data_IF_152487521091
#
_entry.id   IF_152487521091
#
_cell.length_a   1.000
_cell.length_b   1.000
_cell.length_c   1.000
_cell.angle_alpha   90.00
_cell.angle_beta   90.00
_cell.angle_gamma   90.00
#
_symmetry.space_group_name_H-M   'P 1'
#
loop_
_entity.id
_entity.type
_entity.pdbx_description
1 polymer ?
#
# COMPACT_ATOMS: atom_id res chain seq x y z
N UNK A 1 -8.15 -4.13 5.85
CA UNK A 1 -9.18 -5.56 6.52
C UNK A 1 -10.79 -5.04 6.24
N UNK A 2 -10.93 -5.96 5.53
CA UNK A 2 -12.86 -5.95 5.48
C UNK A 2 -13.33 -6.07 7.04
N UNK A 3 -14.33 -5.12 6.90
CA UNK A 3 -15.67 -5.13 8.01
C UNK A 3 -16.42 -6.11 8.00
N UNK A 4 -15.93 -7.15 9.09
CA UNK A 4 -16.58 -8.30 9.25
C UNK A 4 -18.79 -8.18 9.25
N UNK A 5 -18.60 -7.18 9.65
CA UNK A 5 -20.66 -5.96 10.30
C UNK A 5 -20.80 -6.13 8.55
N UNK A 6 -19.77 -5.20 7.64
CA UNK A 6 -20.60 -5.56 6.13
C UNK A 6 -20.39 -6.62 5.46
N UNK A 7 -19.58 -7.97 6.00
CA UNK A 7 -19.69 -9.18 4.93
C UNK A 7 -21.17 -9.85 5.33
N UNK A 8 -21.05 -9.58 6.82
CA UNK A 8 -23.00 -10.05 7.57
C UNK A 8 -23.98 -9.23 6.79
N UNK A 9 -23.42 -8.12 7.10
CA UNK A 9 -25.01 -7.03 6.45
C UNK A 9 -25.03 -6.87 4.98
N UNK A 10 -23.79 -7.49 4.10
CA UNK A 10 -24.51 -7.29 2.71
C UNK A 10 -23.52 -8.76 2.03
N UNK A 11 -24.00 -9.65 2.83
CA UNK A 11 -23.05 -11.08 1.88
C UNK A 11 -22.85 -10.79 0.83
N UNK A 12 -24.22 -10.60 0.20
CA UNK A 12 -24.24 -11.16 -1.91
C UNK A 12 -23.51 -10.32 -2.40
N UNK A 13 -23.79 -8.68 -2.37
CA UNK A 13 -23.29 -8.21 -2.62
C UNK A 13 -21.19 -7.76 -2.53
N UNK A 14 -20.79 -8.06 -1.28
CA UNK A 14 -19.25 -8.47 -1.06
C UNK A 14 -18.60 -9.76 -1.95
N UNK A 15 -19.54 -10.79 -1.66
CA UNK A 15 -19.48 -11.71 -2.74
C UNK A 15 -18.89 -11.48 -3.69
N UNK A 16 -20.33 -10.63 -4.25
CA UNK A 16 -20.07 -10.55 -5.72
C UNK A 16 -19.09 -9.82 -6.42
N UNK A 17 -18.25 -8.64 -5.50
CA UNK A 17 -17.22 -7.68 -5.74
C UNK A 17 -15.96 -8.72 -5.58
N UNK A 18 -16.00 -9.72 -4.44
CA UNK A 18 -14.80 -10.21 -4.17
C UNK A 18 -14.58 -11.24 -4.96
N UNK A 19 -15.75 -11.90 -5.98
CA UNK A 19 -15.51 -12.86 -7.07
C UNK A 19 -14.70 -12.12 -8.02
N UNK A 20 -14.83 -10.89 -8.89
CA UNK A 20 -14.15 -10.52 -9.52
C UNK A 20 -12.59 -10.10 -9.22
N UNK A 21 -11.71 -10.61 -8.13
CA UNK A 21 -11.23 -10.20 -7.66
C UNK A 21 -10.50 -11.78 -7.32
N UNK A 22 -11.31 -12.47 -8.13
CA UNK A 22 -10.67 -14.24 -7.92
C UNK A 22 -11.33 -14.53 -6.76
N UNK A 23 -11.81 -13.90 -5.64
CA UNK A 23 -11.54 -14.90 -4.39
C UNK A 23 -12.72 -16.18 -4.40
N UNK A 24 -12.82 -17.35 -4.35
CA UNK A 24 -13.55 -17.68 -3.94
C UNK A 24 -15.04 -18.08 -3.54
N UNK A 25 -15.86 -18.52 -3.38
CA UNK A 25 -17.37 -18.31 -3.19
C UNK A 25 -17.28 -19.20 -1.61
N UNK A 26 -16.51 -20.37 -1.80
CA UNK A 26 -16.08 -21.18 -0.54
C UNK A 26 -15.91 -20.23 0.72
N UNK A 27 -14.68 -19.37 0.23
CA UNK A 27 -13.99 -18.19 1.49
C UNK A 27 -15.17 -17.92 2.16
N UNK A 28 -15.49 -16.69 1.48
CA UNK A 28 -16.77 -16.38 1.99
C UNK A 28 -17.97 -16.86 3.15
N UNK A 29 -18.13 -18.23 2.07
CA UNK A 29 -19.32 -19.11 3.04
C UNK A 29 -18.83 -19.58 4.15
N UNK A 30 -17.11 -19.79 4.61
CA UNK A 30 -16.44 -20.36 5.48
C UNK A 30 -16.71 -18.79 6.45
N UNK A 31 -16.22 -17.80 5.79
CA UNK A 31 -16.66 -16.39 6.79
C UNK A 31 -17.71 -16.27 7.98
N UNK A 32 -18.74 -16.54 6.52
CA UNK A 32 -20.25 -16.67 7.60
C UNK A 32 -20.72 -17.47 8.65
N UNK A 33 -19.89 -18.93 8.34
CA UNK A 33 -20.38 -19.61 9.19
C UNK A 33 -19.40 -19.71 10.16
N UNK A 34 -18.36 -19.18 10.31
CA UNK A 34 -17.43 -18.98 11.44
C UNK A 34 -17.62 -17.94 12.26
N UNK A 35 -18.30 -16.84 11.90
CA UNK A 35 -19.00 -15.43 12.28
C UNK A 35 -20.41 -15.86 12.98
N UNK A 36 -20.95 -16.79 12.51
CA UNK A 36 -22.19 -17.12 12.74
C UNK A 36 -21.75 -18.25 14.30
N UNK A 37 -21.07 -19.02 14.05
CA UNK A 37 -20.42 -19.44 15.46
C UNK A 37 -20.24 -19.06 16.49
N UNK A 38 -19.16 -17.90 15.90
CA UNK A 38 -18.74 -17.14 16.84
C UNK A 38 -19.50 -16.49 17.80
N UNK A 39 -20.91 -15.91 17.17
CA UNK A 39 -21.85 -15.46 18.09
C UNK A 39 -22.68 -15.59 19.09
N UNK A 40 -23.13 -17.21 18.47
CA UNK A 40 -23.50 -17.97 19.05
C UNK A 40 -22.82 -18.74 20.40
N UNK A 41 -21.38 -19.09 20.03
CA UNK A 41 -20.76 -18.76 21.43
C UNK A 41 -20.29 -18.14 21.98
N UNK A 42 -20.47 -16.46 21.72
CA UNK A 42 -19.98 -15.60 22.60
C UNK A 42 -21.46 -15.18 23.01
N UNK A 43 -22.63 -15.64 22.69
CA UNK A 43 -23.94 -15.26 23.62
C UNK A 43 -23.71 -15.70 24.90
N UNK A 44 -23.39 -17.53 24.49
CA UNK A 44 -23.46 -18.43 25.74
C UNK A 44 -22.46 -18.41 26.94
N UNK A 45 -21.10 -17.73 26.33
CA UNK A 45 -20.04 -17.31 27.56
C UNK A 45 -21.01 -16.02 28.05
N UNK A 46 -21.11 -14.97 27.43
CA UNK A 46 -22.18 -14.31 28.26
C UNK A 46 -23.34 -14.54 29.08
N UNK A 47 -23.86 -15.08 28.91
CA UNK A 47 -24.73 -15.87 30.22
C UNK A 47 -24.39 -17.00 31.05
N UNK A 48 -23.32 -17.52 30.87
CA UNK A 48 -23.27 -18.30 31.82
C UNK A 48 -21.73 -17.77 32.54
N UNK A 49 -21.21 -16.67 32.10
CA UNK A 49 -20.66 -15.33 33.04
C UNK A 49 -21.66 -14.80 33.75
N UNK A 50 -22.71 -14.24 33.33
CA UNK A 50 -24.03 -13.71 34.20
C UNK A 50 -24.64 -14.66 35.40
N UNK A 51 -24.87 -15.69 34.99
CA UNK A 51 -25.46 -16.82 35.70
C UNK A 51 -23.74 -17.60 37.08
N UNK A 52 -22.75 -17.39 36.75
CA UNK A 52 -21.72 -17.35 37.29
C UNK A 52 -21.19 -16.53 38.59
N UNK A 53 -21.63 -15.14 38.06
CA UNK A 53 -21.80 -13.84 38.62
C UNK A 53 -22.99 -14.14 39.88
N UNK A 54 -24.44 -14.43 39.69
CA UNK A 54 -25.32 -14.55 40.44
C UNK A 54 -25.22 -15.71 41.40
N UNK A 55 -24.47 -16.73 41.03
CA UNK A 55 -24.07 -18.17 41.51
C UNK A 55 -23.34 -17.66 43.03
N UNK A 56 -22.33 -16.82 42.40
CA UNK A 56 -21.06 -16.11 43.17
C UNK A 56 -21.50 -15.32 44.66
N UNK A 57 -22.66 -14.95 44.16
CA UNK A 57 -23.45 -13.76 45.24
C UNK A 57 -24.26 -14.60 46.17
N UNK A 58 -24.87 -15.49 45.58
CA UNK A 58 -25.57 -16.54 46.33
C UNK A 58 -24.53 -17.66 47.21
N UNK A 59 -23.37 -17.66 47.01
CA UNK A 59 -22.27 -18.31 47.80
C UNK A 59 -21.92 -17.65 48.86
N UNK A 60 -21.68 -16.57 48.67
CA UNK A 60 -21.25 -15.09 49.65
C UNK A 60 -22.58 -14.80 50.96
N UNK A 61 -23.41 -15.03 50.23
CA UNK A 61 -24.54 -15.05 51.11
C UNK A 61 -24.91 -15.88 51.83
N UNK A 62 -25.06 -17.30 51.01
CA UNK A 62 -25.38 -18.48 52.38
C UNK A 62 -24.08 -18.51 53.31
N UNK A 63 -22.73 -18.27 52.82
CA UNK A 63 -21.58 -17.95 53.53
C UNK A 63 -21.80 -17.14 54.82
N UNK A 64 -22.40 -16.00 54.54
CA UNK A 64 -22.77 -15.14 55.59
C UNK A 64 -23.74 -15.86 56.70
N UNK A 65 -24.72 -16.27 56.15
CA UNK A 65 -25.59 -16.78 57.14
C UNK A 65 -25.73 -17.85 57.15
N UNK A 66 -24.25 -18.57 57.32
CA UNK A 66 -23.96 -19.77 58.11
C UNK A 66 -24.75 -20.99 57.73
N UNK A 67 -25.04 -20.76 55.62
CA UNK A 67 -25.66 -22.06 55.71
C UNK A 67 -24.73 -22.72 54.78
N UNK A 68 -25.50 -23.91 54.11
CA UNK A 68 -24.25 -24.92 53.36
C UNK A 68 -24.34 -24.29 51.89
N UNK A 69 -23.18 -24.54 51.55
CA UNK A 69 -23.27 -23.86 49.73
C UNK A 69 -22.52 -24.91 49.26
N UNK A 70 -22.26 -26.32 49.71
CA UNK A 70 -21.34 -27.06 49.31
C UNK A 70 -21.91 -27.86 47.67
N UNK A 71 -23.70 -28.10 47.20
CA UNK A 71 -24.25 -27.68 45.90
C UNK A 71 -24.08 -26.39 45.02
N UNK A 72 -23.93 -25.04 45.69
CA UNK A 72 -23.84 -24.34 45.04
C UNK A 72 -22.02 -24.35 44.75
N UNK A 73 -20.99 -24.04 45.21
CA UNK A 73 -20.00 -24.48 44.88
C UNK A 73 -19.38 -25.29 43.93
N UNK A 74 -20.27 -26.75 43.99
CA UNK A 74 -20.04 -27.39 43.12
C UNK A 74 -20.69 -26.99 41.31
N UNK A 75 -21.78 -26.39 41.61
CA UNK A 75 -22.34 -25.71 40.64
C UNK A 75 -21.50 -24.64 40.01
N UNK A 76 -21.11 -23.79 41.18
CA UNK A 76 -19.74 -22.88 40.37
C UNK A 76 -18.01 -23.60 39.72
N UNK A 77 -17.83 -24.68 40.36
CA UNK A 77 -17.27 -24.98 39.34
C UNK A 77 -17.32 -25.80 38.58
N UNK A 78 -18.62 -26.17 37.82
CA UNK A 78 -18.71 -26.66 36.48
C UNK A 78 -19.24 -25.58 35.38
N UNK A 79 -19.76 -24.22 35.89
CA UNK A 79 -19.87 -23.52 35.63
C UNK A 79 -18.72 -22.21 35.10
N UNK A 80 -17.48 -22.31 35.78
CA UNK A 80 -16.10 -22.00 35.50
C UNK A 80 -15.32 -22.80 34.78
N UNK A 81 -15.50 -24.39 34.32
CA UNK A 81 -14.97 -25.14 33.80
C UNK A 81 -15.26 -24.94 32.34
N UNK A 82 -16.81 -24.70 32.22
CA UNK A 82 -17.43 -24.47 31.14
C UNK A 82 -17.38 -23.24 30.65
N UNK A 83 -17.61 -22.52 31.32
CA UNK A 83 -16.62 -20.99 30.31
C UNK A 83 -15.29 -20.73 30.37
N UNK A 84 -14.30 -21.53 31.03
CA UNK A 84 -13.24 -21.84 30.27
C UNK A 84 -13.19 -22.38 28.80
N UNK A 85 -13.40 -23.58 28.90
CA UNK A 85 -13.56 -24.09 27.18
C UNK A 85 -14.65 -23.49 26.35
N UNK A 86 -15.50 -22.52 26.52
CA UNK A 86 -16.01 -22.13 25.56
C UNK A 86 -15.28 -20.51 25.13
N UNK A 87 -14.43 -20.53 26.14
CA UNK A 87 -13.53 -18.88 26.10
C UNK A 87 -11.89 -19.59 24.70
N UNK A 88 -11.97 -20.66 25.07
CA UNK A 88 -10.83 -21.58 24.69
C UNK A 88 -11.45 -21.52 22.88
N UNK A 89 -12.41 -22.37 22.97
CA UNK A 89 -13.58 -22.36 21.27
C UNK A 89 -13.34 -20.77 21.04
N UNK A 90 -13.91 -20.13 21.41
CA UNK A 90 -13.68 -18.85 21.07
C UNK A 90 -12.56 -18.19 20.45
N UNK A 91 -11.68 -18.48 21.00
CA UNK A 91 -9.92 -17.93 20.85
C UNK A 91 -10.01 -18.87 19.38
N UNK A 92 -10.01 -19.90 19.60
CA UNK A 92 -9.94 -20.83 18.38
C UNK A 92 -10.65 -20.24 16.66
N UNK A 93 -12.06 -19.87 17.24
CA UNK A 93 -12.88 -19.31 16.35
C UNK A 93 -12.29 -17.83 15.40
N UNK A 94 -12.29 -16.95 16.87
CA UNK A 94 -11.03 -15.55 16.66
C UNK A 94 -9.95 -15.86 15.90
N UNK A 95 -8.75 -16.74 15.82
CA UNK A 95 -7.86 -17.45 14.80
C UNK A 95 -8.17 -17.67 13.75
N UNK A 96 -9.21 -18.57 13.62
CA UNK A 96 -9.27 -19.03 12.09
C UNK A 96 -10.20 -17.98 11.18
N UNK A 97 -11.12 -17.08 11.74
CA UNK A 97 -11.05 -15.79 11.20
C UNK A 97 -10.39 -14.58 11.01
N UNK A 98 -9.90 -14.68 11.69
CA UNK A 98 -8.59 -13.54 11.52
C UNK A 98 -7.52 -13.54 10.51
N UNK A 99 -7.56 -15.47 10.25
CA UNK A 99 -6.52 -15.97 9.53
C UNK A 99 -6.84 -15.86 7.86
N UNK A 100 -8.44 -15.75 7.99
CA UNK A 100 -8.75 -15.84 6.25
C UNK A 100 -9.06 -14.03 6.14
N UNK A 101 -9.25 -13.32 7.09
CA UNK A 101 -9.57 -11.77 7.33
C UNK A 101 -8.12 -11.20 6.80
N UNK A 102 -7.38 -11.70 7.32
CA UNK A 102 -6.00 -10.59 6.65
C UNK A 102 -5.41 -11.23 5.48
N UNK A 103 -5.87 -11.69 5.04
CA UNK A 103 -5.49 -12.37 3.74
C UNK A 103 -6.46 -12.11 2.28
N UNK A 104 -7.49 -11.52 2.95
CA UNK A 104 -8.76 -10.95 1.77
C UNK A 104 -8.48 -10.01 1.28
N UNK A 105 -8.47 -9.52 0.05
CA UNK A 105 -8.30 -8.15 -0.31
C UNK A 105 -9.63 -7.34 -0.34
N UNK A 106 -9.34 -5.66 -0.25
CA UNK A 106 -10.41 -5.17 -0.75
C UNK A 106 -11.19 -5.28 -1.63
N UNK A 107 -12.72 -4.73 -0.96
CA UNK A 107 -13.71 -4.69 -2.43
C UNK A 107 -13.28 -3.08 -3.31
N UNK A 108 -13.75 -3.73 -4.73
CA UNK A 108 -13.47 -2.83 -5.60
C UNK A 108 -14.21 -1.80 -5.70
N UNK A 109 -14.35 -0.26 -5.49
CA UNK A 109 -15.50 0.20 -5.98
C UNK A 109 -16.47 0.51 -7.11
N UNK A 110 -17.74 1.16 -7.26
CA UNK A 110 -18.33 0.65 -8.06
C UNK A 110 -18.07 1.09 -9.29
N UNK A 111 -17.03 1.78 -9.54
CA UNK A 111 -16.90 2.75 -10.93
C UNK A 111 -15.53 2.13 -11.33
N UNK A 112 -15.10 0.66 -10.73
CA UNK A 112 -13.62 0.04 -11.30
C UNK A 112 -13.91 -0.69 -12.35
N UNK A 113 -13.63 -0.67 -12.98
CA UNK A 113 -13.90 -1.78 -14.46
C UNK A 113 -13.33 -2.93 -13.95
N UNK A 114 -14.80 -4.02 -14.73
CA UNK A 114 -14.17 -5.46 -13.87
C UNK A 114 -13.34 -6.23 -15.40
N UNK A 115 -12.60 -6.80 -15.18
CA UNK A 115 -11.08 -7.38 -16.04
C UNK A 115 -10.18 -8.64 -15.02
N UNK A 116 -10.44 -9.34 -16.24
CA UNK A 116 -9.45 -10.39 -15.36
C UNK A 116 -7.73 -10.20 -14.69
N UNK A 117 -6.93 -9.12 -15.79
CA UNK A 117 -5.38 -9.11 -15.99
C UNK A 117 -5.33 -7.20 -16.82
N UNK A 118 -4.19 -6.95 -16.55
CA UNK A 118 -3.53 -6.14 -16.84
C UNK A 118 -4.06 -5.70 -18.44
N UNK A 119 -4.38 -6.15 -19.19
CA UNK A 119 -5.07 -5.68 -20.40
C UNK A 119 -6.55 -5.68 -20.96
N UNK A 120 -7.34 -5.55 -19.97
CA UNK A 120 -8.57 -5.18 -19.04
C UNK A 120 -8.39 -3.80 -18.81
N UNK A 121 -7.57 -3.33 -18.16
CA UNK A 121 -7.05 -1.96 -17.89
C UNK A 121 -7.54 -1.07 -18.98
N UNK A 122 -8.19 0.20 -18.07
CA UNK A 122 -9.27 1.15 -18.83
C UNK A 122 -8.44 2.75 -19.52
N UNK A 123 -7.93 3.07 -20.42
CA UNK A 123 -7.16 4.58 -20.64
C UNK A 123 -7.69 5.33 -20.39
N UNK A 124 -8.04 6.04 -19.55
CA UNK A 124 -9.04 7.32 -18.71
C UNK A 124 -8.71 8.54 -19.51
N UNK A 125 -7.57 8.80 -19.72
CA UNK A 125 -6.46 9.88 -20.39
C UNK A 125 -5.24 9.64 -20.77
N UNK A 126 -4.65 10.45 -21.69
CA UNK A 126 -3.34 10.86 -21.78
C UNK A 126 -2.86 12.11 -22.53
N UNK A 127 -1.33 12.33 -21.91
CA UNK A 127 -0.78 13.83 -22.48
C UNK A 127 0.29 13.53 -23.15
N UNK A 128 0.73 14.27 -23.65
CA UNK A 128 1.92 14.52 -24.82
C UNK A 128 1.89 13.64 -26.11
N UNK A 129 2.55 13.99 -26.90
CA UNK A 129 2.96 12.64 -28.24
C UNK A 129 4.66 12.46 -27.85
N UNK A 130 4.66 10.73 -28.33
CA UNK A 130 5.75 10.16 -28.20
C UNK A 130 6.82 11.37 -29.42
N UNK A 131 7.71 11.36 -29.18
CA UNK A 131 8.76 11.64 -30.15
C UNK A 131 9.42 10.77 -30.87
N UNK A 132 9.16 11.16 -32.11
CA UNK A 132 9.63 10.83 -33.73
C UNK A 132 10.98 11.03 -33.75
N UNK A 133 11.90 9.63 -33.68
CA UNK A 133 13.58 9.92 -34.07
C UNK A 133 14.08 9.45 -35.24
N UNK A 134 14.85 10.50 -35.70
CA UNK A 134 15.26 10.39 -37.57
C UNK A 134 16.38 9.05 -37.31
N UNK A 135 16.98 8.82 -35.79
CA UNK A 135 17.88 7.51 -35.78
C UNK A 135 17.34 6.53 -34.76
N UNK A 136 18.02 5.32 -34.62
CA UNK A 136 17.75 3.76 -33.30
C UNK A 136 17.11 4.78 -32.16
N UNK A 137 16.63 4.79 -31.36
CA UNK A 137 16.86 5.55 -30.07
C UNK A 137 17.20 4.17 -29.09
N UNK A 138 18.74 4.28 -28.50
CA UNK A 138 19.18 3.54 -27.47
C UNK A 138 18.47 3.13 -26.29
N UNK A 139 18.46 1.81 -25.93
CA UNK A 139 17.80 1.73 -24.38
C UNK A 139 18.65 2.59 -23.17
N UNK A 140 17.48 2.53 -22.25
CA UNK A 140 18.26 3.49 -21.13
C UNK A 140 19.63 3.18 -20.28
N UNK A 141 19.83 1.12 -20.35
CA UNK A 141 21.17 0.87 -20.16
C UNK A 141 22.39 0.98 -21.02
N UNK A 142 21.91 0.90 -21.93
CA UNK A 142 22.91 1.26 -23.28
C UNK A 142 23.65 2.50 -22.57
N UNK A 143 22.68 3.71 -22.80
CA UNK A 143 23.18 4.91 -22.35
C UNK A 143 23.92 4.95 -21.74
N UNK A 144 23.06 4.46 -20.41
CA UNK A 144 23.89 4.74 -19.11
C UNK A 144 25.21 4.08 -19.19
N UNK A 145 25.67 2.95 -19.66
CA UNK A 145 26.93 2.87 -19.90
C UNK A 145 27.81 3.40 -20.54
N UNK A 146 27.59 4.18 -22.06
CA UNK A 146 28.35 5.17 -22.93
C UNK A 146 28.38 6.14 -22.62
N UNK A 147 26.94 6.87 -21.29
CA UNK A 147 27.87 8.31 -20.40
C UNK A 147 28.28 8.15 -19.08
N UNK A 148 28.67 6.75 -19.29
CA UNK A 148 29.96 6.45 -17.49
C UNK A 148 28.44 7.05 -16.50
N UNK A 149 27.45 6.45 -16.58
CA UNK A 149 26.42 7.29 -15.35
C UNK A 149 26.09 6.14 -14.76
N UNK A 150 26.05 4.72 -14.86
CA UNK A 150 25.13 3.93 -14.69
C UNK A 150 26.43 2.54 -14.65
N UNK A 151 26.77 2.14 -13.21
CA UNK A 151 27.23 0.88 -13.09
C UNK A 151 26.74 -0.66 -12.94
N UNK A 152 26.34 -1.03 -13.82
CA UNK A 152 25.65 -2.57 -13.27
C UNK A 152 26.90 -3.95 -12.92
N UNK A 153 28.09 -3.97 -13.59
CA UNK A 153 29.18 -4.54 -13.13
C UNK A 153 29.15 -4.70 -11.52
N UNK A 154 29.69 -3.36 -11.11
CA UNK A 154 29.90 -3.08 -9.95
C UNK A 154 29.03 -3.14 -8.91
N UNK A 155 27.80 -3.37 -9.63
CA UNK A 155 26.35 -2.97 -8.96
C UNK A 155 26.25 -5.01 -8.66
N UNK A 156 26.19 -5.17 -8.97
CA UNK A 156 26.24 -6.92 -9.37
C UNK A 156 27.51 -7.52 -8.56
N UNK A 157 28.48 -7.36 -9.21
CA UNK A 157 29.71 -7.71 -7.76
C UNK A 157 29.73 -7.05 -6.35
N UNK A 158 29.29 -5.75 -5.91
CA UNK A 158 28.59 -5.61 -4.51
C UNK A 158 27.28 -6.49 -4.36
N UNK A 159 26.43 -6.68 -4.31
CA UNK A 159 25.38 -7.27 -4.17
C UNK A 159 24.66 -8.40 -4.50
N UNK A 160 24.36 -7.96 -5.93
CA UNK A 160 23.98 -9.26 -7.16
C UNK A 160 22.90 -8.40 -7.97
N UNK A 161 22.76 -9.22 -8.90
CA UNK A 161 21.81 -8.89 -9.73
C UNK A 161 20.81 -7.88 -9.32
N UNK A 162 19.77 -7.13 -10.05
CA UNK A 162 19.19 -6.18 -10.02
C UNK A 162 19.49 -4.90 -9.23
N UNK A 163 20.56 -4.71 -8.76
CA UNK A 163 21.32 -3.24 -8.40
C UNK A 163 22.73 -2.81 -9.24
N UNK A 164 22.76 -1.58 -8.99
CA UNK A 164 23.38 -1.12 -9.15
C UNK A 164 24.21 0.18 -9.01
N UNK A 165 25.10 1.19 -9.24
CA UNK A 165 25.65 2.46 -9.33
C UNK A 165 25.20 3.46 -9.88
N UNK A 166 24.55 4.12 -9.55
CA UNK A 166 24.68 5.83 -10.42
C UNK A 166 25.87 6.40 -9.77
N UNK A 167 26.59 6.71 -11.09
CA UNK A 167 27.66 7.62 -10.79
C UNK A 167 28.12 9.03 -11.64
N UNK A 168 28.39 10.05 -11.31
CA UNK A 168 29.17 10.78 -11.86
C UNK A 168 27.32 12.05 -11.94
N UNK A 169 27.10 12.37 -13.24
CA UNK A 169 26.20 13.22 -13.84
C UNK A 169 25.01 11.84 -13.55
N UNK A 170 24.92 11.09 -13.82
CA UNK A 170 23.79 9.92 -13.23
C UNK A 170 23.16 9.99 -11.88
N UNK A 171 24.31 10.14 -11.14
CA UNK A 171 23.61 9.95 -9.45
C UNK A 171 23.49 11.84 -9.45
N UNK A 172 23.60 12.59 -10.02
CA UNK A 172 23.19 14.29 -9.83
C UNK A 172 21.64 13.94 -10.22
N UNK A 173 21.56 13.75 -11.15
CA UNK A 173 20.46 13.27 -12.51
C UNK A 173 19.22 12.54 -11.46
N UNK A 174 19.45 11.34 -10.33
CA UNK A 174 18.96 10.69 -9.51
C UNK A 174 18.52 11.90 -8.58
N UNK A 175 19.44 12.65 -7.87
CA UNK A 175 18.83 13.24 -6.87
C UNK A 175 17.97 14.52 -7.02
N UNK A 176 18.94 15.12 -8.30
CA UNK A 176 18.34 16.37 -9.35
C UNK A 176 16.46 15.99 -9.14
N UNK A 177 16.29 14.73 -9.65
CA UNK A 177 14.71 14.17 -9.99
C UNK A 177 14.02 14.05 -8.76
N UNK A 178 14.58 13.77 -7.39
CA UNK A 178 14.17 13.16 -6.05
C UNK A 178 13.80 14.74 -5.36
N UNK A 179 14.56 15.90 -5.74
CA UNK A 179 14.95 17.04 -5.14
C UNK A 179 13.47 17.49 -6.01
N UNK A 180 13.47 17.73 -7.52
CA UNK A 180 12.39 18.32 -7.85
C UNK A 180 11.02 17.90 -7.51
N UNK A 181 10.82 16.53 -7.31
CA UNK A 181 9.59 15.79 -7.16
C UNK A 181 9.00 16.46 -6.00
N UNK A 182 10.02 16.15 -4.53
CA UNK A 182 9.72 17.04 -3.48
C UNK A 182 9.35 18.56 -3.34
N UNK A 183 9.90 19.21 -3.87
CA UNK A 183 9.53 20.91 -3.80
C UNK A 183 8.55 20.80 -4.63
N UNK A 184 8.04 20.13 -5.72
CA UNK A 184 6.39 19.91 -6.73
C UNK A 184 5.58 19.64 -5.28
N UNK A 185 5.71 19.06 -4.87
CA UNK A 185 4.69 18.16 -4.07
C UNK A 185 4.15 18.88 -2.66
N UNK A 186 5.55 19.61 -2.41
CA UNK A 186 5.38 20.87 -1.29
C UNK A 186 4.88 21.73 -1.32
N UNK A 187 5.17 22.22 -2.77
CA UNK A 187 4.11 23.36 -3.76
C UNK A 187 2.80 23.28 -4.07
N UNK A 188 2.34 21.76 -3.51
CA UNK A 188 1.30 21.26 -3.93
C UNK A 188 0.01 21.31 -2.63
N UNK A 189 1.17 21.42 -1.64
CA UNK A 189 0.67 21.19 -0.25
C UNK A 189 0.58 20.34 1.05
N UNK A 190 1.68 19.26 0.44
CA UNK A 190 2.45 18.26 1.26
C UNK A 190 3.39 18.20 2.03
N UNK A 191 3.31 17.90 2.93
CA UNK A 191 4.25 17.97 4.48
C UNK A 191 5.23 17.25 3.73
N UNK A 192 6.31 17.20 3.69
CA UNK A 192 8.30 16.56 3.82
C UNK A 192 8.29 15.79 4.87
N UNK A 193 8.09 14.73 5.25
CA UNK A 193 8.74 13.59 6.01
C UNK A 193 9.51 12.98 5.72
N UNK A 194 10.80 12.82 6.52
CA UNK A 194 11.91 11.87 6.26
C UNK A 194 11.51 10.80 7.10
N UNK A 195 11.40 9.50 6.41
CA UNK A 195 10.97 8.07 7.37
C UNK A 195 11.91 7.67 7.96
N UNK A 196 11.79 6.54 8.95
CA UNK A 196 12.87 5.08 9.25
C UNK A 196 12.24 4.31 7.63
N UNK A 197 13.73 3.81 7.65
CA UNK A 197 13.45 2.50 6.47
C UNK A 197 13.76 1.63 6.69
N UNK A 198 13.65 0.93 8.52
CA UNK A 198 13.09 -0.11 8.66
C UNK A 198 12.12 -0.17 9.63
N UNK A 199 10.86 -1.00 9.56
CA UNK A 199 9.47 -1.02 10.23
C UNK A 199 9.53 -2.37 11.07
N UNK A 200 8.92 -2.25 12.29
CA UNK A 200 7.92 -3.03 12.55
C UNK A 200 7.10 -4.01 11.78
N UNK A 201 6.86 -5.44 11.89
CA UNK A 201 6.33 -6.26 11.66
C UNK A 201 4.41 -6.02 11.72
N UNK A 202 4.08 -5.41 12.79
CA UNK A 202 2.60 -4.38 12.72
C UNK A 202 2.58 -3.34 12.06
N UNK A 203 3.50 -2.49 11.26
CA UNK A 203 3.46 -1.82 10.60
C UNK A 203 3.36 -2.30 8.77
N UNK A 204 3.97 -3.05 8.74
CA UNK A 204 3.71 -4.14 7.18
C UNK A 204 2.33 -4.66 7.28
N UNK A 205 2.17 -4.43 8.38
CA UNK A 205 0.43 -5.39 8.58
C UNK A 205 -0.44 -4.00 8.43
N UNK A 206 -0.34 -3.14 9.29
CA UNK A 206 -1.30 -1.96 9.16
C UNK A 206 -1.37 -1.25 7.54
N UNK A 207 -0.41 -1.75 6.43
CA UNK A 207 -0.69 -1.01 5.13
C UNK A 207 -1.29 -2.48 3.97
N UNK A 208 -0.62 -3.66 4.70
CA UNK A 208 -1.50 -4.84 4.03
C UNK A 208 -0.63 -6.08 3.57
N UNK A 209 1.15 -5.39 3.38
CA UNK A 209 1.80 -6.32 3.33
C UNK A 209 1.93 -7.79 3.73
N UNK A 210 1.81 -7.73 5.47
CA UNK A 210 1.66 -8.56 6.07
C UNK A 210 0.50 -9.08 6.50
N UNK A 211 0.04 -10.55 6.42
CA UNK A 211 1.19 -11.82 6.35
C UNK A 211 1.54 -12.00 4.97
N UNK A 212 0.54 -11.58 3.82
CA UNK A 212 -0.03 -12.18 2.38
C UNK A 212 1.45 -12.06 1.56
N UNK A 213 2.19 -10.82 1.60
CA UNK A 213 3.62 -10.26 0.62
C UNK A 213 4.44 -10.70 1.72
N UNK A 214 4.62 -11.46 2.74
CA UNK A 214 6.45 -11.71 3.46
C UNK A 214 7.06 -11.80 2.32
N UNK A 215 7.03 -12.91 1.48
CA UNK A 215 7.56 -13.46 0.97
C UNK A 215 8.85 -12.35 -0.49
N UNK A 216 7.93 -11.36 -0.29
CA UNK A 216 8.35 -10.26 -1.08
C UNK A 216 9.25 -9.26 -0.29
N UNK A 217 9.93 -9.70 0.97
CA UNK A 217 10.31 -8.11 1.71
C UNK A 217 11.64 -8.99 1.80
N UNK A 218 12.60 -8.02 2.97
CA UNK A 218 13.89 -7.76 3.25
C UNK A 218 13.69 -8.22 4.69
N UNK A 219 13.66 -9.10 5.63
CA UNK A 219 13.35 -9.01 7.03
C UNK A 219 15.13 -9.09 7.51
N UNK A 220 14.74 -8.62 8.52
CA UNK A 220 16.39 -8.67 9.49
C UNK A 220 16.30 -9.90 10.50
N UNK A 221 17.18 -10.53 10.19
CA UNK A 221 17.26 -11.76 11.09
C UNK A 221 17.50 -11.38 12.43
N UNK A 222 16.51 -12.43 13.64
CA UNK A 222 16.82 -12.26 14.85
C UNK A 222 16.07 -11.28 15.87
N UNK A 223 15.38 -10.45 14.58
CA UNK A 223 14.59 -9.06 14.75
C UNK A 223 13.10 -9.10 14.49
N UNK A 224 12.34 -8.08 14.68
CA UNK A 224 10.76 -7.87 14.08
C UNK A 224 10.92 -6.49 13.05
N UNK A 225 11.96 -6.26 12.43
CA UNK A 225 12.50 -5.53 11.46
C UNK A 225 12.55 -5.86 10.21
N UNK A 226 11.62 -5.28 9.24
CA UNK A 226 11.79 -5.26 7.79
C UNK A 226 11.89 -4.05 6.89
N UNK A 227 12.71 -4.36 6.19
CA UNK A 227 13.37 -3.17 5.01
C UNK A 227 11.86 -2.75 4.37
N UNK A 228 12.03 -1.24 4.41
CA UNK A 228 10.39 -1.17 3.75
C UNK A 228 10.46 -1.08 2.30
N UNK A 229 8.98 -1.62 1.49
CA UNK A 229 9.28 -1.39 0.13
C UNK A 229 8.83 -0.59 -0.51
N UNK A 230 8.27 0.61 0.76
CA UNK A 230 7.79 2.06 0.20
C UNK A 230 7.28 2.50 1.31
N UNK A 231 7.81 4.00 0.81
CA UNK A 231 7.42 5.03 2.22
C UNK A 231 5.95 5.15 2.69
N UNK A 232 4.96 4.58 2.23
CA UNK A 232 3.96 4.28 2.44
C UNK A 232 3.66 3.41 3.50
N UNK A 233 4.55 2.92 4.01
CA UNK A 233 4.47 1.64 5.10
C UNK A 233 4.89 3.04 6.36
N UNK A 234 6.07 3.38 6.31
CA UNK A 234 6.39 4.15 7.58
C UNK A 234 5.07 5.62 7.51
N UNK A 235 4.60 6.58 6.48
CA UNK A 235 4.09 7.68 6.36
C UNK A 235 2.55 7.17 6.64
N UNK A 236 1.82 6.36 6.48
CA UNK A 236 0.46 5.23 6.94
C UNK A 236 0.46 5.07 8.56
N UNK A 237 1.38 4.62 9.31
CA UNK A 237 1.65 4.29 9.81
C UNK A 237 1.57 5.04 11.15
N UNK A 238 2.42 6.52 10.59
CA UNK A 238 2.47 7.34 11.37
C UNK A 238 1.53 7.85 12.30
N UNK A 239 0.08 8.06 11.90
CA UNK A 239 -0.85 8.33 12.73
C UNK A 239 -1.75 6.20 13.16
N UNK A 240 -1.07 5.29 13.67
CA UNK A 240 -1.72 4.12 13.78
C UNK A 240 -1.73 4.20 15.38
N UNK A 241 -3.08 3.86 15.84
CA UNK A 241 -4.13 3.90 16.92
C UNK A 241 -4.16 5.36 16.89
N UNK A 242 -4.38 6.24 16.47
CA UNK A 242 -4.32 7.42 16.83
C UNK A 242 -6.21 8.06 16.46
N UNK A 243 -6.44 8.79 16.74
CA UNK A 243 -7.73 9.62 16.63
C UNK A 243 -7.54 11.08 16.15
N UNK A 244 -7.99 11.32 14.94
CA UNK A 244 -7.73 12.79 14.66
C UNK A 244 -9.08 13.47 14.87
N UNK A 245 -8.97 15.06 14.77
CA UNK A 245 -10.23 15.50 14.62
C UNK A 245 -10.59 15.99 13.65
N UNK A 246 -11.52 15.97 12.50
CA UNK A 246 -12.42 15.58 11.26
C UNK A 246 -11.78 17.44 10.66
N UNK A 247 -11.77 18.14 11.13
CA UNK A 247 -10.98 19.68 11.04
C UNK A 247 -9.63 19.46 10.76
N UNK A 248 -9.09 18.79 10.34
CA UNK A 248 -7.62 18.11 10.68
C UNK A 248 -7.40 18.03 9.21
N UNK A 249 -8.68 17.07 8.61
CA UNK A 249 -8.15 16.30 7.31
C UNK A 249 -8.98 17.51 6.07
N UNK A 250 -8.37 17.01 5.06
CA UNK A 250 -7.61 15.97 4.56
C UNK A 250 -6.04 16.25 5.39
N UNK A 251 -5.24 15.28 5.30
CA UNK A 251 -3.93 15.23 5.35
C UNK A 251 -3.11 14.52 4.65
N UNK A 252 -1.80 15.47 4.00
CA UNK A 252 -1.05 14.87 3.19
C UNK A 252 -0.04 15.03 3.42
N UNK A 253 0.91 14.00 3.26
CA UNK A 253 2.49 13.49 3.51
C UNK A 253 3.54 12.77 2.06
N UNK A 254 4.62 13.69 2.00
CA UNK A 254 5.75 13.00 0.99
C UNK A 254 7.11 12.73 1.56
N UNK A 255 6.80 11.58 1.39
CA UNK A 255 8.63 11.35 1.43
C UNK A 255 9.54 10.75 0.72
N UNK A 256 10.65 11.11 0.32
CA UNK A 256 11.87 10.42 -0.45
C UNK A 256 12.29 9.33 0.72
N UNK A 257 12.46 8.21 -0.59
CA UNK A 257 12.79 6.95 0.30
C UNK A 257 13.52 5.85 -0.42
N UNK A 258 14.41 5.16 -0.27
CA UNK A 258 14.63 3.75 -1.02
C UNK A 258 13.67 2.68 -0.79
N UNK A 259 13.50 1.97 -1.68
CA UNK A 259 12.35 0.87 -1.45
C UNK A 259 13.20 -0.53 -1.85
N UNK A 260 12.74 -1.31 -1.23
CA UNK A 260 13.70 -3.02 -1.13
C UNK A 260 12.77 -3.80 -0.97
N UNK A 261 12.67 -4.54 -2.04
CA UNK A 261 11.56 -5.45 -2.95
C UNK A 261 12.41 -6.84 -3.06
N UNK A 262 12.23 -7.95 -2.64
CA UNK A 262 13.17 -9.03 -3.04
C UNK A 262 12.43 -9.83 -4.10
N UNK A 263 11.23 -9.32 -4.95
CA UNK A 263 11.08 -9.62 -6.45
C UNK A 263 10.54 -10.80 -6.69
N UNK A 264 10.37 -12.39 -5.59
CA UNK A 264 10.27 -13.00 -5.54
C UNK A 264 9.54 -13.86 -6.49
N UNK A 265 8.28 -13.07 -7.39
CA UNK A 265 7.36 -13.49 -8.30
C UNK A 265 7.73 -13.29 -9.45
N UNK A 266 8.97 -12.44 -9.61
CA UNK A 266 9.31 -11.81 -11.12
C UNK A 266 10.30 -12.40 -12.06
N UNK A 267 10.85 -13.86 -12.15
CA UNK A 267 12.02 -14.46 -12.35
C UNK A 267 11.71 -14.41 -14.20
N UNK A 268 12.47 -13.80 -15.05
CA UNK A 268 12.65 -13.61 -15.99
C UNK A 268 11.85 -12.35 -16.73
N UNK A 269 11.30 -11.19 -16.18
CA UNK A 269 10.84 -10.13 -16.25
C UNK A 269 11.45 -9.24 -15.20
N UNK A 270 11.56 -7.93 -16.85
CA UNK A 270 13.08 -6.88 -16.60
C UNK A 270 13.72 -7.06 -16.61
N UNK A 271 14.82 -7.67 -17.13
CA UNK A 271 16.12 -8.39 -16.48
C UNK A 271 17.08 -7.48 -16.58
N UNK A 272 16.84 -6.41 -17.62
CA UNK A 272 18.11 -5.60 -17.81
C UNK A 272 18.04 -3.71 -17.42
N UNK A 273 18.31 -3.01 -16.86
CA UNK A 273 18.05 -1.44 -16.79
C UNK A 273 17.47 -1.60 -16.06
N UNK A 274 16.61 0.34 -15.48
CA UNK A 274 16.12 0.48 -13.98
C UNK A 274 14.42 0.23 -14.08
N UNK A 275 13.70 -0.70 -14.93
CA UNK A 275 12.55 -0.53 -14.34
C UNK A 275 12.25 -1.65 -13.24
N UNK A 276 13.15 -2.83 -13.21
CA UNK A 276 13.14 -3.93 -11.87
C UNK A 276 13.78 -4.28 -10.77
N UNK A 277 14.70 -3.46 -10.24
CA UNK A 277 15.30 -3.55 -8.86
C UNK A 277 15.29 -3.87 -7.83
N UNK A 278 15.85 -4.25 -7.26
CA UNK A 278 16.10 -4.92 -5.64
C UNK A 278 15.77 -3.51 -4.47
N UNK A 279 16.35 -2.83 -5.11
CA UNK A 279 16.35 -1.32 -4.32
C UNK A 279 16.83 -0.20 -5.27
N UNK A 280 15.53 0.73 -4.99
CA UNK A 280 15.24 1.96 -5.71
C UNK A 280 14.71 3.41 -5.15
N UNK A 281 15.13 4.41 -5.61
CA UNK A 281 13.82 5.82 -5.03
C UNK A 281 13.01 5.65 -5.49
N UNK A 282 11.98 6.10 -4.75
CA UNK A 282 10.51 6.85 -4.72
C UNK A 282 10.02 8.04 -4.40
N UNK A 283 9.21 8.81 -4.51
CA UNK A 283 8.96 9.95 -3.69
C UNK A 283 7.21 9.38 -3.70
N UNK A 284 6.75 9.18 -2.55
CA UNK A 284 5.64 8.63 -1.96
C UNK A 284 4.73 9.72 -1.86
N UNK A 285 3.55 9.77 -1.87
CA UNK A 285 2.88 10.51 -1.87
C UNK A 285 1.47 9.77 -0.69
N UNK A 286 1.19 10.49 0.21
CA UNK A 286 -0.14 9.47 1.54
C UNK A 286 -0.99 10.81 1.91
N UNK A 287 -2.58 10.24 1.80
CA UNK A 287 -3.34 11.29 2.24
C UNK A 287 -4.31 10.34 3.26
N UNK A 288 -4.46 11.39 4.44
CA UNK A 288 -5.69 11.04 5.31
C UNK A 288 -6.66 11.89 5.15
N UNK A 289 -8.43 10.89 5.22
CA UNK A 289 -9.30 11.87 4.25
C UNK A 289 -10.35 11.10 4.62
N UNK A 290 -11.76 12.14 5.17
CA UNK A 290 -12.76 11.38 5.76
C UNK A 290 -12.85 10.44 4.56
N UNK A 291 -14.18 9.97 4.29
CA UNK A 291 -15.16 8.74 3.41
C UNK A 291 -15.67 9.58 2.41
N UNK A 292 -15.98 11.18 2.94
CA UNK A 292 -16.66 11.87 1.43
C UNK A 292 -15.74 12.36 1.00
N UNK A 293 -14.74 12.91 1.00
CA UNK A 293 -13.39 13.33 0.88
C UNK A 293 -12.60 12.54 -0.21
N UNK A 294 -12.14 10.97 0.23
CA UNK A 294 -11.42 10.40 -0.45
C UNK A 294 -11.45 10.33 -1.73
N UNK A 295 -12.70 10.69 -2.80
CA UNK A 295 -12.17 10.56 -3.76
C UNK A 295 -12.00 11.15 -4.71
N UNK A 296 -12.62 12.48 -4.24
CA UNK A 296 -12.09 13.90 -4.74
C UNK A 296 -10.21 13.65 -4.64
N UNK A 297 -9.68 13.38 -3.55
CA UNK A 297 -8.68 13.19 -3.31
C UNK A 297 -7.12 12.75 -4.22
N UNK A 298 -8.21 11.09 -4.38
CA UNK A 298 -7.81 10.72 -5.33
C UNK A 298 -7.36 11.04 -6.60
N UNK A 299 -8.59 11.71 -7.21
CA UNK A 299 -8.03 12.54 -8.02
C UNK A 299 -7.15 13.30 -8.26
N UNK A 300 -7.04 14.09 -7.49
CA UNK A 300 -5.71 15.21 -6.97
C UNK A 300 -4.66 14.89 -7.25
N UNK A 301 -4.67 13.63 -5.98
CA UNK A 301 -3.11 13.02 -6.11
C UNK A 301 -3.09 12.08 -7.41
N UNK A 302 -3.75 11.89 -8.53
CA UNK A 302 -3.36 11.42 -9.66
C UNK A 302 -2.78 12.72 -10.35
N UNK A 303 -3.47 13.92 -10.52
CA UNK A 303 -3.02 15.01 -11.03
C UNK A 303 -1.65 15.67 -10.70
N UNK A 304 -1.79 15.23 -9.19
CA UNK A 304 0.07 15.70 -8.70
C UNK A 304 0.89 14.69 -9.41
N UNK A 305 0.99 13.19 -9.81
CA UNK A 305 1.29 12.71 -10.24
C UNK A 305 1.74 12.65 -11.68
N UNK A 306 0.79 13.61 -12.12
CA UNK A 306 0.80 13.80 -13.76
C UNK A 306 1.78 15.14 -13.94
N UNK A 307 1.78 16.09 -13.34
CA UNK A 307 2.33 17.47 -13.29
C UNK A 307 3.52 17.08 -12.96
N UNK A 308 4.19 16.44 -12.31
CA UNK A 308 5.63 15.76 -12.72
C UNK A 308 6.04 15.42 -14.23
N UNK A 309 5.22 14.60 -14.60
CA UNK A 309 5.71 14.21 -16.12
C UNK A 309 5.33 15.35 -17.20
N UNK A 310 4.23 15.84 -16.83
CA UNK A 310 4.07 17.48 -17.92
C UNK A 310 5.16 18.31 -17.39
N UNK A 311 5.75 18.85 -16.36
CA UNK A 311 7.04 19.68 -16.82
C UNK A 311 8.43 19.02 -16.60
N UNK A 312 8.53 17.53 -16.63
CA UNK A 312 9.66 17.07 -17.01
C UNK A 312 9.59 16.62 -19.20
N UNK A 313 8.42 17.33 -19.18
CA UNK A 313 7.76 16.95 -20.80
C UNK A 313 7.72 15.49 -20.95
N UNK A 314 7.46 14.40 -20.32
CA UNK A 314 7.53 13.24 -20.89
C UNK A 314 5.99 12.60 -21.04
N UNK A 315 6.08 11.63 -21.94
CA UNK A 315 4.47 12.01 -22.58
C UNK A 315 3.91 10.22 -21.95
N UNK A 316 2.66 10.40 -21.53
CA UNK A 316 1.90 9.48 -20.29
C UNK A 316 0.79 8.77 -21.15
N UNK A 317 0.32 8.12 -20.59
CA UNK A 317 -1.25 7.84 -20.01
C UNK A 317 -1.86 7.39 -18.88
N UNK A 318 -2.65 7.52 -18.62
CA UNK A 318 -3.65 7.23 -17.45
C UNK A 318 -4.91 6.05 -17.72
N UNK A 319 -4.05 4.93 -16.38
CA UNK A 319 -5.23 3.83 -16.73
C UNK A 319 -6.05 3.53 -15.44
N UNK A 320 -7.06 3.51 -15.58
CA UNK A 320 -8.32 2.87 -14.43
C UNK A 320 -7.93 1.10 -14.70
N UNK A 321 -7.14 1.05 -13.66
CA UNK A 321 -6.98 -0.68 -12.99
C UNK A 321 -8.63 -1.65 -13.25
N UNK A 322 -8.34 -2.39 -14.23
CA UNK A 322 -9.16 -3.22 -13.04
C UNK A 322 -9.71 -3.90 -12.07
N UNK A 323 -10.81 -4.66 -12.34
CA UNK A 323 -10.65 -5.70 -10.88
C UNK A 323 -9.67 -7.05 -10.44
N UNK A 324 -9.33 -7.44 -11.52
CA UNK A 324 -7.96 -8.14 -11.56
C UNK A 324 -6.74 -7.57 -11.37
N UNK A 325 -6.48 -6.86 -11.59
CA UNK A 325 -5.12 -5.84 -11.75
C UNK A 325 -4.74 -5.02 -10.24
N UNK A 326 -5.93 -4.58 -9.64
CA UNK A 326 -5.99 -3.90 -8.90
C UNK A 326 -4.77 -4.24 -7.39
N UNK A 327 -4.27 -3.64 -6.65
CA UNK A 327 -3.09 -4.36 -5.70
C UNK A 327 -4.48 -4.49 -4.27
N UNK A 328 -4.07 -5.13 -3.26
CA UNK A 328 -4.61 -6.41 -2.42
C UNK A 328 -5.15 -5.52 -1.56
N UNK A 329 -4.37 -4.19 -1.45
CA UNK A 329 -5.43 -3.31 -0.07
C UNK A 329 -6.54 -2.39 -0.80
N UNK A 330 -6.50 -1.99 -2.14
CA UNK A 330 -6.40 -0.57 -3.01
C UNK A 330 -8.41 -1.11 -3.42
N UNK A 331 -9.05 -0.47 -3.41
CA UNK A 331 -10.79 0.06 -3.40
C UNK A 331 -10.64 0.17 -4.85
N UNK A 332 -9.92 1.72 -5.25
CA UNK A 332 -9.73 1.88 -7.10
C UNK A 332 -7.68 2.53 -7.20
N UNK A 333 -7.82 2.26 -8.24
CA UNK A 333 -6.24 2.48 -8.52
C UNK A 333 -6.30 3.32 -9.94
N UNK A 334 -5.46 4.40 -9.70
CA UNK A 334 -4.98 4.80 -11.44
C UNK A 334 -3.63 4.82 -11.29
N UNK A 335 -3.17 4.03 -12.60
CA UNK A 335 -1.54 3.65 -12.96
C UNK A 335 -1.26 5.05 -13.59
N UNK A 336 -0.39 5.26 -13.65
CA UNK A 336 0.57 6.64 -14.83
C UNK A 336 1.82 5.28 -15.55
N UNK A 337 1.22 5.35 -17.02
CA UNK A 337 2.35 5.09 -18.05
C UNK A 337 3.24 5.79 -18.40
N UNK A 338 4.40 5.93 -18.35
CA UNK A 338 5.48 6.65 -18.82
C UNK A 338 5.60 5.86 -20.50
N UNK A 339 5.85 6.99 -21.53
CA UNK A 339 6.33 6.28 -22.92
C UNK A 339 7.79 5.95 -22.80
N UNK A 340 8.62 4.82 -22.90
CA UNK A 340 9.70 4.17 -23.40
C UNK A 340 10.45 3.89 -24.82
N UNK A 341 11.30 4.55 -25.14
CA UNK A 341 11.38 4.68 -26.59
C UNK A 341 11.40 3.46 -27.38
N UNK A 342 13.03 3.30 -26.33
CA UNK A 342 13.39 1.92 -26.96
C UNK A 342 12.31 0.38 -26.87
N UNK A 343 12.04 0.73 -25.73
CA UNK A 343 10.91 -0.60 -25.49
C UNK A 343 9.20 -0.02 -26.43
N UNK A 344 9.46 0.02 -27.25
CA UNK A 344 7.89 1.01 -28.05
C UNK A 344 6.73 0.84 -27.33
N UNK A 345 6.88 1.03 -25.86
CA UNK A 345 5.78 1.27 -24.78
C UNK A 345 5.65 1.83 -23.82
N UNK A 346 4.53 2.00 -23.18
CA UNK A 346 4.03 2.69 -22.12
C UNK A 346 4.68 1.57 -20.68
N UNK A 347 5.21 2.14 -19.82
CA UNK A 347 5.51 1.32 -18.52
C UNK A 347 5.36 2.42 -17.26
N UNK A 348 4.54 1.08 -16.30
CA UNK A 348 4.36 2.28 -15.47
C UNK A 348 5.34 2.73 -14.46
N UNK A 349 4.72 4.03 -14.18
CA UNK A 349 5.95 4.76 -13.32
C UNK A 349 5.28 5.83 -12.11
N UNK A 350 3.87 5.51 -12.03
CA UNK A 350 3.37 5.76 -11.00
C UNK A 350 1.90 4.89 -10.64
N UNK A 351 1.41 4.65 -9.47
CA UNK A 351 0.48 3.96 -9.31
C UNK A 351 -0.68 4.81 -7.91
N UNK A 352 -1.27 5.01 -8.00
CA UNK A 352 -2.26 5.93 -6.73
C UNK A 352 -3.58 5.31 -6.54
N UNK A 353 -3.81 5.01 -5.39
CA UNK A 353 -5.11 4.04 -4.70
C UNK A 353 -5.86 4.71 -3.75
N UNK A 354 -7.04 4.46 -3.89
CA UNK A 354 -7.87 4.87 -2.62
C UNK A 354 -7.99 3.14 -1.63
N UNK A 355 -7.40 3.31 -0.72
CA UNK A 355 -7.57 1.96 0.00
C UNK A 355 -8.92 2.21 0.83
N UNK A 356 -9.87 2.95 0.97
CA UNK A 356 -10.74 3.46 2.09
C UNK A 356 -10.43 3.42 3.28
N UNK A 357 -11.31 2.56 4.10
CA UNK A 357 -11.34 2.25 5.66
C UNK A 357 -10.44 0.69 6.17
N UNK A 358 -9.54 0.87 4.54
CA UNK A 358 -9.30 -1.07 4.65
C UNK A 358 -7.80 -0.82 5.80
N UNK A 359 -6.46 -0.11 5.40
CA UNK A 359 -5.23 0.11 6.45
C UNK A 359 -5.73 0.69 7.41
N UNK A 360 -6.85 1.84 7.00
CA UNK A 360 -7.10 2.09 8.80
C UNK A 360 -7.79 1.23 9.60
N UNK A 361 -8.50 0.31 9.39
CA UNK A 361 -8.78 -0.40 9.93
C UNK A 361 -7.59 -1.64 10.63
N UNK A 362 -6.90 -1.59 9.83
CA UNK A 362 -5.47 -2.32 10.16
C UNK A 362 -4.70 -1.73 11.43
N UNK A 363 -4.53 -0.70 11.10
CA UNK A 363 -3.53 0.29 11.43
C UNK A 363 -4.60 1.32 12.83
N UNK A 364 -6.45 0.70 13.31
CA UNK A 364 -6.78 1.73 13.84
C UNK A 364 -6.95 3.36 13.81
N UNK A 365 -6.64 3.67 12.24
CA UNK A 365 -6.34 5.11 12.34
C UNK A 365 -7.96 5.86 12.12
N UNK A 366 -8.40 6.64 13.10
CA UNK A 366 -9.46 7.01 13.43
C UNK A 366 -9.94 8.44 13.20
N UNK A 367 -11.06 8.97 13.02
CA UNK A 367 -11.46 10.19 13.61
C UNK A 367 -12.23 10.75 14.30
N UNK A 368 -12.54 11.83 14.48
CA UNK A 368 -13.62 12.23 15.35
C UNK A 368 -14.78 13.09 14.78
N UNK A 369 -16.01 12.82 14.28
CA UNK A 369 -17.09 13.59 13.34
C UNK A 369 -17.16 14.27 14.14
N UNK A 370 -17.52 15.50 13.15
CA UNK A 370 -17.73 16.81 13.78
C UNK A 370 -19.07 16.72 13.79
N UNK A 371 -20.37 16.40 12.84
CA UNK A 371 -21.27 16.19 13.21
C UNK A 371 -21.96 15.57 14.38
N UNK A 372 -21.75 14.27 14.73
CA UNK A 372 -22.48 13.83 15.78
C UNK A 372 -21.36 13.55 16.77
N UNK A 373 -19.95 13.71 16.55
CA UNK A 373 -19.02 13.50 17.94
C UNK A 373 -18.51 11.74 17.64
N UNK A 374 -19.38 10.86 16.87
CA UNK A 374 -18.38 9.50 17.09
C UNK A 374 -17.19 9.26 16.29
N UNK A 375 -16.52 8.41 16.57
CA UNK A 375 -15.23 7.89 15.75
C UNK A 375 -15.10 7.40 14.95
N UNK A 376 -14.84 7.15 13.57
CA UNK A 376 -14.85 6.47 12.51
C UNK A 376 -13.72 6.48 12.21
N UNK A 377 -13.57 5.20 11.53
CA UNK A 377 -12.46 4.82 10.60
C UNK A 377 -12.09 6.00 9.18
N UNK A 378 -11.20 6.45 9.26
CA UNK A 378 -10.55 7.13 7.95
C UNK A 378 -10.39 6.38 6.76
N UNK A 379 -10.26 6.99 5.54
CA UNK A 379 -9.47 6.34 4.20
C UNK A 379 -7.90 7.03 4.07
N UNK A 380 -7.16 5.79 3.57
CA UNK A 380 -6.02 6.13 3.54
C UNK A 380 -5.72 6.04 1.99
N UNK A 381 -4.90 7.15 1.27
CA UNK A 381 -5.10 7.03 0.07
C UNK A 381 -3.26 7.18 -0.23
N UNK A 382 -2.69 6.31 -1.19
CA UNK A 382 -0.93 6.75 -1.40
C UNK A 382 -0.84 6.35 -2.81
N UNK A 383 0.00 7.45 -3.18
CA UNK A 383 0.60 7.04 -4.41
C UNK A 383 1.98 7.28 -4.83
N UNK A 384 3.21 6.76 -5.90
CA UNK A 384 4.29 7.27 -6.06
C UNK A 384 4.03 8.20 -6.91
N UNK A 385 4.88 9.62 -6.24
CA UNK A 385 5.15 11.07 -7.44
C UNK A 385 6.39 11.22 -7.69
N UNK A 386 7.11 10.27 -8.15
CA UNK A 386 7.10 8.98 -8.95
C UNK A 386 8.12 8.19 -8.24
N UNK A 387 8.20 6.87 -8.98
CA UNK A 387 9.39 6.17 -9.09
C UNK A 387 10.49 7.20 -9.98
N UNK A 388 11.71 7.56 -8.92
CA UNK A 388 12.80 7.72 -9.32
C UNK A 388 13.52 7.17 -10.85
N UNK A 389 14.05 6.00 -10.61
CA UNK A 389 14.52 5.34 -11.39
C UNK A 389 13.86 5.06 -12.87
N UNK A 390 12.52 4.87 -12.53
CA UNK A 390 11.91 4.64 -13.69
C UNK A 390 12.05 6.42 -14.56
N UNK A 391 12.00 7.10 -14.21
CA UNK A 391 11.99 8.34 -14.44
C UNK A 391 13.37 9.39 -15.17
N UNK A 392 14.68 8.47 -14.21
CA UNK A 392 15.60 8.31 -14.93
C UNK A 392 15.85 7.66 -16.53
N UNK A 393 15.19 6.43 -16.34
CA UNK A 393 15.16 5.71 -17.73
C UNK A 393 14.30 6.31 -18.94
N UNK A 394 13.22 6.73 -18.19
CA UNK A 394 12.46 8.10 -19.25
C UNK A 394 12.94 8.61 -19.49
N UNK A 395 13.94 9.75 -19.37
CA UNK A 395 14.55 10.92 -19.58
C UNK A 395 15.54 10.49 -20.32
N UNK A 396 16.26 9.60 -20.01
CA UNK A 396 17.55 9.30 -21.05
C UNK A 396 17.22 8.91 -22.61
N UNK A 397 16.16 7.93 -22.28
CA UNK A 397 15.61 7.45 -23.38
C UNK A 397 14.85 8.88 -24.48
N UNK A 398 13.74 9.22 -24.16
CA UNK A 398 13.09 10.45 -24.50
C UNK A 398 13.80 11.28 -24.94
N UNK A 399 15.21 11.91 -24.01
CA UNK A 399 16.08 13.20 -24.18
C UNK A 399 17.49 12.60 -25.30
N UNK A 400 17.88 11.88 -25.49
CA UNK A 400 18.68 11.01 -26.30
C UNK A 400 19.09 11.77 -27.68
N UNK A 401 20.04 12.09 -27.88
CA UNK A 401 20.29 12.95 -29.24
C UNK A 401 21.09 11.97 -30.48
N UNK A 402 21.73 12.51 -31.37
CA UNK A 402 22.22 11.40 -32.41
C UNK A 402 23.56 11.28 -31.81
N UNK A 403 24.13 11.99 -31.55
CA UNK A 403 25.70 11.84 -31.34
C UNK A 403 25.43 11.15 -29.61
N UNK A 404 24.82 10.64 -29.30
CA UNK A 404 24.72 9.90 -27.85
C UNK A 404 24.20 10.56 -26.65
N UNK A 405 24.46 11.81 -26.72
CA UNK A 405 24.17 12.83 -25.36
C UNK A 405 22.92 12.60 -24.93
N UNK A 406 22.21 13.13 -23.68
CA UNK A 406 21.37 13.56 -23.58
C UNK A 406 20.92 14.73 -22.63
N UNK A 407 19.98 15.39 -23.63
CA UNK A 407 19.55 16.69 -23.00
C UNK A 407 18.68 16.97 -21.76
N UNK A 408 19.04 17.55 -20.78
CA UNK A 408 18.39 17.45 -19.61
C UNK A 408 17.33 18.49 -19.81
N UNK A 409 15.94 17.99 -18.96
CA UNK A 409 14.90 19.01 -19.24
C UNK A 409 14.87 20.12 -18.34
N UNK A 410 14.51 21.32 -19.05
CA UNK A 410 14.93 23.02 -18.54
C UNK A 410 14.43 22.49 -16.75
N UNK A 411 13.39 22.49 -16.14
CA UNK A 411 12.77 22.08 -14.83
C UNK A 411 14.28 21.50 -14.01
N UNK A 412 15.37 20.95 -14.74
CA UNK A 412 15.68 20.05 -13.81
C UNK A 412 17.16 20.58 -13.52
N UNK A 413 17.92 22.04 -14.64
CA UNK A 413 18.79 22.41 -14.71
C UNK A 413 19.40 23.00 -13.47
N UNK A 414 18.13 23.98 -12.81
CA UNK A 414 18.80 24.32 -11.25
C UNK A 414 19.45 22.94 -10.12
N UNK A 415 18.33 22.38 -10.37
CA UNK A 415 19.42 21.63 -9.74
C UNK A 415 20.30 20.12 -9.66
N UNK A 416 20.46 20.57 -11.21
CA UNK A 416 21.46 19.61 -12.22
C UNK A 416 22.98 20.82 -12.15
N UNK A 417 23.05 22.11 -10.94
CA UNK A 417 23.67 22.95 -10.88
C UNK A 417 24.18 23.61 -12.35
N UNK A 418 23.34 24.04 -13.60
CA UNK A 418 23.09 24.22 -14.72
C UNK A 418 23.39 23.47 -15.69
N UNK A 419 23.79 22.25 -15.55
CA UNK A 419 24.16 21.35 -16.77
C UNK A 419 23.01 20.90 -17.40
N UNK A 420 23.27 21.34 -18.44
CA UNK A 420 21.94 21.17 -19.68
C UNK A 420 22.12 19.83 -20.81
N UNK A 421 22.98 19.30 -20.57
CA UNK A 421 23.16 18.13 -21.47
C UNK A 421 24.58 17.11 -20.74
N UNK A 422 24.06 16.06 -20.76
CA UNK A 422 25.37 14.83 -20.40
C UNK A 422 25.65 14.26 -21.87
N UNK A 423 27.13 14.09 -21.41
CA UNK A 423 28.17 13.85 -22.95
C UNK A 423 28.58 13.08 -22.49
N UNK A 424 28.49 11.74 -23.71
CA UNK A 424 29.62 10.66 -23.36
C UNK A 424 31.46 11.06 -23.20
#
# INVERSE_FOLDING_TARGET
MLDIKRIRTDFDGVAAKLATRGVAAETLANIKELDAKRRDVLVTVEELKAERNTVSAEIAQAKRNKENADDKIAAMQKLSADVKNLDAELLEIDEKLNAILTVLPNTPHDSVPVGADEEENVEVRRWGTPREFTFEPKAHWDLGEDLDILDWERGAKVTGARFLFYKNLGARLERALYNFMLDEHIAEGYQEIITPYMVNHDSMFGTGQYPKFKEDTFELADTNFVLIPTAEVPLTNYYRNEILEEKDLPIYFTAMSPSFRSEAGSAGRDTRGLIRLHQFHKVEMVKFATPEQSYDELEKMTVNAENILQKLGLPYRVLALCTGDMGFSAAKTYDLEVWIPAQNAYREISSCSNTEDFQARRSQIRYRDAADGKVKLLHTLNGSGLAVGRTVAAILENYQNEDGSVTIPEVLRPYMGGVDVIKP
#
